data_IF_712974038936
#
_entry.id   IF_712974038936
#
_cell.length_a   1.000
_cell.length_b   1.000
_cell.length_c   1.000
_cell.angle_alpha   90.00
_cell.angle_beta   90.00
_cell.angle_gamma   90.00
#
_symmetry.space_group_name_H-M   'P 1'
#
loop_
_entity.id
_entity.type
_entity.pdbx_description
1 polymer ?
#
# COMPACT_ATOMS: atom_id res chain seq x y z
N UNK A 1 3.48 -22.65 -3.36
CA UNK A 1 1.74 -22.35 -4.28
C UNK A 1 1.41 -22.07 -2.78
N UNK A 2 0.81 -20.53 -3.03
CA UNK A 2 0.10 -20.21 -1.84
C UNK A 2 -1.45 -20.06 -2.35
N UNK A 3 -1.76 -20.90 -1.18
CA UNK A 3 -3.18 -21.51 -1.02
C UNK A 3 -4.19 -20.12 -0.80
N UNK A 4 -4.79 -19.84 -1.96
CA UNK A 4 -5.87 -18.60 -1.55
C UNK A 4 -6.51 -18.85 -0.93
N UNK A 5 -7.01 -18.53 0.27
CA UNK A 5 -8.14 -18.60 0.93
C UNK A 5 -9.67 -17.94 0.64
N UNK A 6 -9.86 -18.38 0.26
CA UNK A 6 -11.62 -18.47 -0.32
C UNK A 6 -12.39 -17.29 0.74
N UNK A 7 -12.86 -16.13 0.02
CA UNK A 7 -13.22 -15.43 0.96
C UNK A 7 -14.56 -16.01 1.58
N UNK A 8 -14.74 -15.29 2.79
CA UNK A 8 -15.90 -16.38 3.74
C UNK A 8 -16.19 -15.16 4.79
N UNK A 9 -15.99 -14.12 4.83
CA UNK A 9 -17.14 -12.66 5.34
C UNK A 9 -17.57 -12.12 4.06
N UNK A 10 -18.60 -11.63 4.93
CA UNK A 10 -19.74 -11.42 4.76
C UNK A 10 -19.46 -9.73 4.83
N UNK A 11 -20.60 -8.59 3.57
CA UNK A 11 -20.33 -7.17 4.18
C UNK A 11 -21.52 -6.46 3.16
N UNK A 12 -22.78 -6.50 3.89
CA UNK A 12 -23.85 -6.12 3.01
C UNK A 12 -24.29 -5.00 3.93
N UNK A 13 -24.97 -4.15 2.78
CA UNK A 13 -25.55 -2.98 3.31
C UNK A 13 -26.88 -2.95 2.07
N UNK A 14 -28.37 -2.05 2.72
CA UNK A 14 -29.20 -1.49 1.73
C UNK A 14 -28.73 -0.12 0.98
N UNK A 15 -28.77 -0.62 -0.43
CA UNK A 15 -28.87 1.05 -1.73
C UNK A 15 -30.24 1.53 -1.72
N UNK A 16 -30.47 2.65 -2.30
CA UNK A 16 -31.45 3.70 -2.36
C UNK A 16 -31.61 2.80 -4.20
N UNK A 17 -32.57 2.88 -4.85
CA UNK A 17 -33.07 1.88 -6.19
C UNK A 17 -31.91 3.23 -7.23
N UNK A 18 -32.10 4.05 -7.13
CA UNK A 18 -31.10 4.58 -8.34
C UNK A 18 -29.66 4.51 -7.77
N UNK A 19 -29.34 4.68 -7.05
CA UNK A 19 -27.60 4.03 -6.40
C UNK A 19 -27.44 2.21 -7.10
N UNK A 20 -28.53 1.22 -7.03
CA UNK A 20 -28.18 0.56 -7.54
C UNK A 20 -28.56 -0.06 -9.02
N UNK A 21 -29.10 0.99 -9.74
CA UNK A 21 -29.26 1.10 -10.85
C UNK A 21 -27.89 1.58 -11.86
N UNK A 22 -26.81 2.66 -10.80
CA UNK A 22 -25.83 3.17 -11.49
C UNK A 22 -24.99 2.43 -11.61
N UNK A 23 -25.21 1.00 -10.85
CA UNK A 23 -24.14 0.03 -10.34
C UNK A 23 -24.23 -0.83 -10.79
N UNK A 24 -25.35 -1.32 -11.32
CA UNK A 24 -25.59 -2.28 -11.93
C UNK A 24 -25.46 -1.90 -13.52
N UNK A 25 -25.71 -1.04 -13.99
CA UNK A 25 -25.19 -0.37 -15.52
C UNK A 25 -23.59 -0.02 -15.32
N UNK A 26 -23.19 0.34 -14.53
CA UNK A 26 -21.46 0.17 -14.59
C UNK A 26 -21.01 -0.95 -14.65
N UNK A 27 -21.00 -2.09 -14.03
CA UNK A 27 -21.21 -3.29 -13.93
C UNK A 27 -21.12 -4.34 -15.31
N UNK A 28 -21.77 -4.32 -15.97
CA UNK A 28 -22.76 -4.32 -17.14
C UNK A 28 -21.48 -3.64 -18.38
N UNK A 29 -21.18 -2.56 -18.12
CA UNK A 29 -20.37 -1.48 -18.95
C UNK A 29 -18.84 -1.99 -19.01
N UNK A 30 -18.59 -2.58 -18.23
CA UNK A 30 -17.04 -3.25 -17.43
C UNK A 30 -17.18 -4.65 -17.97
N UNK A 31 -18.38 -5.49 -18.01
CA UNK A 31 -18.41 -6.99 -17.88
C UNK A 31 -18.21 -7.56 -17.27
N UNK A 32 -19.04 -7.28 -15.58
CA UNK A 32 -18.32 -7.72 -14.73
C UNK A 32 -19.42 -7.83 -13.92
N UNK A 33 -19.83 -9.17 -12.67
CA UNK A 33 -21.02 -9.10 -11.88
C UNK A 33 -21.04 -7.88 -10.75
N UNK A 34 -22.31 -7.29 -10.83
CA UNK A 34 -22.78 -6.56 -9.97
C UNK A 34 -21.61 -6.54 -8.75
N UNK A 35 -21.70 -7.72 -8.19
CA UNK A 35 -21.17 -8.14 -6.77
C UNK A 35 -20.05 -7.55 -6.81
N UNK A 36 -18.92 -8.36 -7.89
CA UNK A 36 -17.85 -7.92 -7.78
C UNK A 36 -17.45 -6.42 -7.95
N UNK A 37 -17.84 -5.77 -9.27
CA UNK A 37 -17.86 -4.37 -9.47
C UNK A 37 -17.84 -3.88 -7.91
N UNK A 38 -19.12 -4.11 -7.19
CA UNK A 38 -18.95 -3.24 -5.72
C UNK A 38 -17.99 -3.76 -4.94
N UNK A 39 -17.27 -5.37 -4.71
CA UNK A 39 -16.45 -5.53 -4.20
C UNK A 39 -15.01 -4.41 -4.48
N UNK A 40 -15.13 -5.05 -5.48
CA UNK A 40 -13.68 -4.36 -6.42
C UNK A 40 -13.26 -2.59 -6.01
N UNK A 41 -14.45 -2.08 -6.44
CA UNK A 41 -14.90 -0.54 -5.79
C UNK A 41 -14.41 -0.35 -4.40
N UNK A 42 -15.08 -1.17 -3.30
CA UNK A 42 -15.15 -0.96 -2.02
C UNK A 42 -14.02 -1.36 -1.57
N UNK A 43 -13.00 -2.37 -2.13
CA UNK A 43 -11.80 -2.87 -2.04
C UNK A 43 -10.54 -1.57 -2.16
N UNK A 44 -10.59 -1.06 -3.22
CA UNK A 44 -9.85 -0.41 -3.74
C UNK A 44 -10.21 1.37 -3.13
N UNK A 45 -11.28 1.67 -3.14
CA UNK A 45 -11.13 2.91 -2.12
C UNK A 45 -10.76 2.28 -0.73
N UNK A 46 -10.90 1.50 0.15
CA UNK A 46 -10.27 1.05 1.28
C UNK A 46 -8.58 1.24 0.96
N UNK A 47 -8.34 0.78 0.54
CA UNK A 47 -7.10 0.76 0.12
C UNK A 47 -6.02 2.42 -0.03
N UNK A 48 -7.11 2.70 -0.80
CA UNK A 48 -6.32 4.32 -0.96
C UNK A 48 -6.58 5.02 0.61
N UNK A 49 -7.73 4.50 0.78
CA UNK A 49 -7.63 5.74 2.73
C UNK A 49 -6.90 4.98 2.92
N UNK A 50 -6.36 3.84 3.59
CA UNK A 50 -5.72 3.44 4.19
C UNK A 50 -3.87 3.75 3.42
N UNK A 51 -3.58 4.32 2.74
CA UNK A 51 -2.35 4.25 2.39
C UNK A 51 -2.13 5.63 2.22
N UNK A 52 -2.87 6.35 2.13
CA UNK A 52 -3.10 7.98 2.55
C UNK A 52 -2.84 8.61 4.27
N UNK A 53 -3.38 7.36 4.96
CA UNK A 53 -3.63 7.36 6.24
C UNK A 53 -2.07 6.63 6.82
N UNK A 54 -1.70 5.86 6.44
CA UNK A 54 -0.56 5.01 6.77
C UNK A 54 0.58 5.47 6.50
N UNK A 55 0.69 6.08 5.23
CA UNK A 55 1.91 6.23 4.70
C UNK A 55 2.68 7.66 5.75
N UNK A 56 1.91 7.48 6.63
CA UNK A 56 2.39 9.39 7.87
C UNK A 56 3.55 8.39 8.65
N UNK A 57 4.87 8.82 8.29
CA UNK A 57 5.72 8.53 8.94
C UNK A 57 5.48 9.16 10.66
N UNK A 58 5.39 8.51 10.80
CA UNK A 58 5.03 9.41 12.62
C UNK A 58 6.25 9.31 13.50
N UNK A 59 7.00 10.40 13.09
CA UNK A 59 8.40 10.92 13.98
C UNK A 59 8.22 11.54 15.20
N UNK A 60 9.77 11.73 16.24
CA UNK A 60 9.34 12.60 17.68
C UNK A 60 9.11 14.22 16.55
N UNK A 61 8.73 14.95 17.55
CA UNK A 61 8.73 16.26 17.24
C UNK A 61 9.88 17.36 16.72
N UNK A 62 11.18 16.57 17.01
CA UNK A 62 12.47 17.06 16.99
C UNK A 62 13.49 16.47 15.78
N UNK A 63 12.62 14.88 15.34
CA UNK A 63 13.25 14.28 14.24
C UNK A 63 13.53 14.74 12.94
N UNK A 64 13.02 15.98 12.64
CA UNK A 64 13.22 16.91 11.92
C UNK A 64 14.20 17.76 11.88
N UNK A 65 14.69 18.24 12.84
CA UNK A 65 15.89 19.17 13.31
C UNK A 65 16.90 17.78 13.42
N UNK A 66 17.00 17.01 13.95
CA UNK A 66 17.73 15.87 13.95
C UNK A 66 18.77 15.18 13.11
N UNK A 67 17.23 15.11 11.69
CA UNK A 67 17.46 14.86 10.57
C UNK A 67 18.33 15.83 9.52
N UNK A 68 18.59 17.16 9.66
CA UNK A 68 18.86 18.14 9.48
C UNK A 68 20.32 18.13 9.81
N UNK A 69 20.54 18.04 11.33
CA UNK A 69 21.63 18.24 12.11
C UNK A 69 22.94 16.81 11.31
N UNK A 70 21.81 15.67 10.91
CA UNK A 70 22.60 14.73 10.64
C UNK A 70 23.33 14.48 9.12
N UNK A 71 22.75 15.52 8.42
CA UNK A 71 23.04 15.92 7.40
C UNK A 71 24.16 16.87 6.81
N UNK A 72 24.04 17.93 7.78
CA UNK A 72 25.22 18.67 7.75
C UNK A 72 26.48 18.24 8.62
N UNK A 73 26.23 16.89 9.46
CA UNK A 73 27.90 16.25 9.81
C UNK A 73 27.21 14.94 9.83
N UNK A 74 27.71 14.42 8.56
CA UNK A 74 27.65 13.04 8.54
C UNK A 74 28.33 11.95 9.22
N UNK A 75 27.65 10.97 9.82
CA UNK A 75 28.26 10.26 10.73
C UNK A 75 29.16 8.75 9.88
N UNK A 76 30.25 9.10 10.18
CA UNK A 76 31.28 7.72 9.95
C UNK A 76 30.52 6.13 9.90
N UNK A 77 30.44 5.55 8.37
CA UNK A 77 29.98 4.22 8.58
C UNK A 77 30.27 3.01 9.84
N UNK A 78 29.65 2.42 10.09
CA UNK A 78 30.73 1.74 11.08
C UNK A 78 31.18 0.21 10.65
N UNK A 79 31.28 -0.41 10.87
CA UNK A 79 32.50 -1.87 10.71
C UNK A 79 31.34 -2.56 9.99
N UNK A 80 30.48 -2.59 10.72
CA UNK A 80 29.12 -3.61 9.80
C UNK A 80 28.45 -3.16 8.81
N UNK A 81 28.23 -2.08 8.57
CA UNK A 81 27.85 -1.21 7.53
C UNK A 81 28.73 -0.96 6.17
N UNK A 82 30.47 -1.04 6.81
CA UNK A 82 31.24 -1.04 6.03
C UNK A 82 31.53 -2.20 5.59
N UNK A 83 31.20 -3.49 5.95
CA UNK A 83 31.37 -5.15 5.42
C UNK A 83 30.02 -5.08 4.75
N UNK A 84 29.09 -4.41 4.85
CA UNK A 84 27.98 -5.07 4.17
C UNK A 84 27.98 -4.03 2.83
N UNK A 85 28.53 -2.87 3.14
CA UNK A 85 28.55 -2.23 1.40
C UNK A 85 29.44 -3.36 1.03
N UNK A 86 31.02 -3.70 1.01
CA UNK A 86 31.45 -4.85 0.70
C UNK A 86 30.86 -6.11 -0.01
N UNK A 87 29.64 -6.67 0.61
CA UNK A 87 29.06 -7.79 0.22
C UNK A 87 28.29 -7.47 -0.84
N UNK A 88 28.30 -5.98 -0.97
CA UNK A 88 26.84 -5.49 -1.63
C UNK A 88 27.80 -5.80 -3.03
N UNK A 89 29.02 -5.02 -2.94
CA UNK A 89 29.77 -4.81 -4.67
C UNK A 89 29.89 -5.86 -5.16
N UNK A 90 29.92 -7.27 -4.59
CA UNK A 90 30.14 -8.30 -5.12
C UNK A 90 28.68 -9.01 -5.90
N UNK A 91 27.94 -8.12 -5.42
CA UNK A 91 26.09 -8.59 -6.44
C UNK A 91 25.93 -7.82 -7.32
N UNK A 92 27.22 -7.09 -8.61
CA UNK A 92 26.72 -6.83 -9.74
C UNK A 92 27.46 -7.11 -10.47
N UNK A 93 26.61 -8.22 -10.85
CA UNK A 93 26.12 -9.32 -12.54
C UNK A 93 24.81 -8.81 -13.23
N UNK A 94 24.63 -8.01 -13.47
CA UNK A 94 23.55 -7.43 -14.42
C UNK A 94 23.24 -8.29 -15.27
N UNK A 95 22.33 -9.33 -14.99
CA UNK A 95 22.22 -10.48 -16.37
C UNK A 95 20.65 -10.33 -16.53
#
# INVERSE_FOLDING_TARGET
MTMTIAASARFEFRLRPEAKKRIEQAAELVHESTSDFARTAAEERADQILHEHSAGTIVPADFFEELLRALDAPARPNAALQKAAERARGIVERR
#
